data_IF_747972398043
#
_entry.id   IF_747972398043
#
_cell.length_a   1.000
_cell.length_b   1.000
_cell.length_c   1.000
_cell.angle_alpha   90.00
_cell.angle_beta   90.00
_cell.angle_gamma   90.00
#
_symmetry.space_group_name_H-M   'P 1'
#
loop_
_entity.id
_entity.type
_entity.pdbx_description
1 polymer ?
#
# COMPACT_ATOMS: atom_id res chain seq x y z
N UNK A 1 26.58 4.84 7.65
CA UNK A 1 25.88 5.16 5.86
C UNK A 1 24.65 5.47 5.51
N UNK A 2 23.72 4.12 5.87
CA UNK A 2 22.45 4.17 5.57
C UNK A 2 21.86 4.64 6.41
N UNK A 3 22.01 4.99 7.64
CA UNK A 3 21.35 6.37 8.56
C UNK A 3 21.37 7.94 8.04
N UNK A 4 22.43 8.28 7.37
CA UNK A 4 22.71 9.48 6.84
C UNK A 4 21.67 9.63 5.48
N UNK A 5 21.87 8.32 4.43
CA UNK A 5 20.72 8.29 3.42
C UNK A 5 19.39 8.47 4.24
N UNK A 6 18.84 7.68 5.37
CA UNK A 6 17.18 8.08 5.56
C UNK A 6 17.03 9.35 5.95
N UNK A 7 18.42 10.14 6.68
CA UNK A 7 18.13 11.61 6.87
C UNK A 7 17.92 12.22 5.78
N UNK A 8 18.38 12.01 4.65
CA UNK A 8 18.63 12.81 3.37
C UNK A 8 17.22 12.92 2.66
N UNK A 9 16.64 10.99 2.96
CA UNK A 9 15.36 10.69 2.59
C UNK A 9 14.40 11.67 3.07
N UNK A 10 14.21 11.62 4.21
CA UNK A 10 13.55 12.33 5.01
C UNK A 10 13.00 13.81 4.99
N UNK A 11 14.16 14.53 4.12
CA UNK A 11 14.05 16.06 3.91
C UNK A 11 13.16 16.24 2.05
N UNK A 12 13.02 14.75 1.43
CA UNK A 12 12.63 15.08 0.45
C UNK A 12 10.92 14.65 0.91
N UNK A 13 10.15 15.17 -0.19
CA UNK A 13 8.60 15.37 -0.12
C UNK A 13 8.16 13.64 -0.52
N UNK A 14 8.74 12.28 0.03
CA UNK A 14 8.34 10.96 0.04
C UNK A 14 7.46 10.52 1.38
N UNK A 15 6.69 9.89 0.97
CA UNK A 15 5.82 9.36 1.90
C UNK A 15 7.07 8.18 2.81
N UNK A 16 6.73 8.19 4.22
CA UNK A 16 7.29 7.42 5.56
C UNK A 16 7.61 5.83 5.08
N UNK A 17 6.76 5.37 4.48
CA UNK A 17 6.70 3.73 3.56
C UNK A 17 7.63 3.60 2.64
N UNK A 18 7.39 4.57 1.55
CA UNK A 18 8.45 4.78 0.58
C UNK A 18 10.23 4.94 1.11
N UNK A 19 10.14 6.25 2.14
CA UNK A 19 11.52 6.29 2.65
C UNK A 19 11.62 4.87 3.27
N UNK A 20 10.93 4.38 4.28
CA UNK A 20 11.12 2.71 4.74
C UNK A 20 12.13 1.91 3.81
N UNK A 21 11.02 1.41 2.44
CA UNK A 21 11.25 0.41 1.62
C UNK A 21 12.75 0.92 0.73
N UNK A 22 13.27 2.04 0.40
CA UNK A 22 14.42 2.26 0.53
C UNK A 22 15.74 2.23 1.35
N UNK A 23 15.37 2.36 2.29
CA UNK A 23 16.04 2.10 3.27
C UNK A 23 16.43 0.76 3.41
N UNK A 24 15.40 -0.15 3.88
CA UNK A 24 15.84 -1.78 3.79
C UNK A 24 16.21 -2.49 2.58
N UNK A 25 16.01 -1.39 1.44
CA UNK A 25 16.87 -1.77 0.56
C UNK A 25 18.25 -2.18 -0.08
N UNK A 26 18.62 -0.54 0.72
CA UNK A 26 20.01 -0.41 0.40
C UNK A 26 20.68 -1.01 1.64
N UNK A 27 20.09 -1.26 3.07
CA UNK A 27 20.56 -2.26 3.58
C UNK A 27 20.58 -3.66 3.44
N UNK A 28 19.56 -4.50 2.62
CA UNK A 28 20.00 -5.69 2.13
C UNK A 28 20.73 -5.73 1.26
N UNK A 29 21.20 -4.64 0.41
CA UNK A 29 22.04 -4.67 -0.74
C UNK A 29 23.81 -4.67 0.05
N UNK A 30 24.03 -3.69 1.14
CA UNK A 30 25.22 -3.46 1.75
C UNK A 30 25.34 -4.65 2.69
N UNK A 31 24.47 -5.38 3.40
CA UNK A 31 24.82 -6.29 4.25
C UNK A 31 25.29 -7.48 3.22
N UNK A 32 24.94 -7.99 1.81
CA UNK A 32 24.67 -9.08 1.08
C UNK A 32 26.36 -8.72 0.11
N UNK A 33 26.32 -7.39 -0.32
CA UNK A 33 27.22 -7.38 -1.37
C UNK A 33 28.57 -6.07 -1.08
N UNK A 34 28.46 -5.61 0.38
CA UNK A 34 29.27 -4.62 0.99
C UNK A 34 30.09 -3.70 0.09
N UNK A 35 30.50 -3.72 -0.94
CA UNK A 35 30.15 -2.73 -1.96
C UNK A 35 30.29 -2.31 -2.82
N UNK A 36 29.77 -1.00 -3.13
CA UNK A 36 28.99 0.14 -4.41
C UNK A 36 29.49 -0.30 -5.72
N UNK A 37 29.78 -1.10 -6.01
CA UNK A 37 30.54 -1.12 -7.11
C UNK A 37 29.39 -1.98 -8.73
N UNK A 38 29.77 -1.93 -10.38
CA UNK A 38 28.97 -1.93 -11.38
C UNK A 38 28.67 -3.90 -11.66
N UNK A 39 29.82 -4.40 -10.67
CA UNK A 39 29.95 -6.05 -11.05
C UNK A 39 28.49 -6.27 -9.87
N UNK A 40 28.69 -5.94 -8.48
CA UNK A 40 27.79 -6.16 -7.18
C UNK A 40 26.44 -5.49 -7.55
N UNK A 41 25.86 -4.55 -8.10
CA UNK A 41 24.95 -3.75 -8.98
C UNK A 41 24.23 -4.78 -9.70
N UNK A 42 25.20 -5.23 -10.64
CA UNK A 42 24.42 -6.14 -11.92
C UNK A 42 23.93 -7.47 -11.17
N UNK A 43 24.98 -7.98 -9.86
CA UNK A 43 24.39 -9.49 -9.15
C UNK A 43 23.39 -9.35 -8.71
N UNK A 44 22.93 -7.97 -7.89
CA UNK A 44 21.66 -8.08 -7.27
C UNK A 44 20.83 -7.65 -8.39
N UNK A 45 20.64 -7.03 -9.08
CA UNK A 45 19.53 -6.75 -10.15
C UNK A 45 19.13 -8.51 -10.68
N UNK A 46 20.30 -9.14 -11.17
CA UNK A 46 20.34 -10.46 -11.61
C UNK A 46 19.60 -11.10 -10.54
N UNK A 47 19.53 -11.39 -9.02
CA UNK A 47 18.92 -11.55 -7.52
C UNK A 47 17.75 -11.28 -7.80
N UNK A 48 17.54 -10.01 -7.93
CA UNK A 48 15.94 -9.67 -7.94
C UNK A 48 14.93 -10.28 -9.14
N UNK A 49 15.70 -10.05 -10.57
CA UNK A 49 15.00 -10.68 -11.50
C UNK A 49 14.54 -12.32 -11.27
N UNK A 50 15.65 -12.97 -10.86
CA UNK A 50 15.48 -14.21 -10.76
C UNK A 50 14.34 -14.85 -9.50
N UNK A 51 13.87 -13.40 -8.33
CA UNK A 51 13.39 -14.18 -6.84
C UNK A 51 11.96 -13.68 -6.80
N UNK A 52 12.05 -12.14 -8.07
CA UNK A 52 10.70 -10.97 -7.44
C UNK A 52 9.96 -10.71 -8.92
N UNK A 53 8.72 -10.38 -8.71
CA UNK A 53 8.00 -10.09 -9.80
C UNK A 53 8.54 -8.57 -10.15
N UNK A 54 8.45 -8.50 -11.21
CA UNK A 54 8.95 -6.89 -12.50
C UNK A 54 8.70 -5.77 -11.19
N UNK A 55 7.46 -5.58 -11.00
CA UNK A 55 7.32 -4.20 -9.87
C UNK A 55 7.86 -4.34 -9.07
N UNK A 56 8.35 -5.43 -8.18
CA UNK A 56 8.97 -5.53 -7.00
C UNK A 56 10.28 -4.93 -7.30
N UNK A 57 10.79 -5.61 -8.57
CA UNK A 57 12.64 -5.62 -8.92
C UNK A 57 12.75 -3.81 -9.13
N UNK A 58 11.75 -3.28 -9.62
CA UNK A 58 12.08 -1.81 -9.97
C UNK A 58 11.43 -1.12 -9.10
N UNK A 59 11.02 -1.45 -7.68
CA UNK A 59 10.91 -0.91 -6.13
C UNK A 59 12.18 -1.17 -6.04
N UNK A 60 12.91 -2.18 -5.99
CA UNK A 60 14.27 -2.21 -5.60
C UNK A 60 15.64 -1.51 -6.03
N UNK A 61 15.04 -1.29 -7.56
CA UNK A 61 15.74 -0.68 -8.59
C UNK A 61 16.41 1.00 -7.91
N UNK A 62 14.83 1.30 -7.67
CA UNK A 62 14.59 3.05 -7.61
C UNK A 62 15.15 3.03 -6.51
N UNK A 63 15.11 2.10 -5.02
CA UNK A 63 16.05 2.52 -3.96
C UNK A 63 17.28 2.76 -3.87
N UNK A 64 17.85 1.40 -4.69
CA UNK A 64 19.06 1.86 -5.32
C UNK A 64 19.81 2.94 -6.00
N UNK A 65 19.07 3.22 -7.19
CA UNK A 65 19.04 4.21 -7.98
C UNK A 65 19.25 5.55 -7.13
N UNK A 66 18.03 5.64 -6.06
CA UNK A 66 18.34 6.91 -5.05
C UNK A 66 19.42 6.67 -4.08
N UNK A 67 20.23 5.65 -3.73
CA UNK A 67 21.30 5.43 -2.55
C UNK A 67 22.39 5.98 -3.75
N UNK A 68 22.36 5.73 -5.04
CA UNK A 68 23.26 6.15 -5.72
C UNK A 68 23.69 7.51 -6.23
N UNK A 69 22.60 8.16 -6.20
CA UNK A 69 22.31 9.45 -6.37
C UNK A 69 23.07 10.72 -4.78
N UNK A 70 22.52 9.73 -3.96
CA UNK A 70 22.93 10.16 -2.76
C UNK A 70 24.32 10.07 -2.30
N UNK A 71 25.33 9.26 -2.60
CA UNK A 71 26.63 8.66 -2.77
C UNK A 71 27.49 9.49 -4.10
N UNK A 72 26.58 10.22 -4.78
CA UNK A 72 27.24 11.06 -6.30
C UNK A 72 27.59 9.67 -7.09
N UNK A 73 27.23 8.64 -6.88
CA UNK A 73 27.97 7.57 -8.34
C UNK A 73 26.45 7.20 -9.30
N UNK A 74 25.63 8.23 -9.87
CA UNK A 74 24.86 8.07 -10.41
C UNK A 74 25.30 7.32 -12.35
N UNK A 75 26.54 7.37 -12.42
CA UNK A 75 26.79 6.83 -13.25
C UNK A 75 26.50 5.52 -13.34
N UNK A 76 26.39 4.87 -12.32
CA UNK A 76 26.14 3.39 -11.75
C UNK A 76 24.60 2.97 -12.01
N UNK A 77 23.70 4.11 -11.76
CA UNK A 77 22.10 3.53 -11.84
C UNK A 77 21.91 2.68 -13.20
N UNK A 78 20.97 1.71 -12.53
CA UNK A 78 20.54 1.04 -13.43
C UNK A 78 19.43 0.79 -13.83
N UNK A 79 19.13 0.65 -15.23
CA UNK A 79 17.60 0.35 -15.82
C UNK A 79 16.52 -0.16 -15.42
N UNK A 80 15.44 0.33 -15.30
CA UNK A 80 14.61 -0.94 -15.02
C UNK A 80 13.76 -2.04 -15.78
N UNK A 81 13.74 -3.20 -15.56
CA UNK A 81 13.10 -3.85 -16.73
C UNK A 81 11.46 -3.70 -16.63
N UNK A 82 10.97 -4.60 -17.93
CA UNK A 82 9.64 -3.76 -18.62
C UNK A 82 9.01 -4.42 -17.81
N UNK A 83 7.81 -4.25 -17.31
CA UNK A 83 6.73 -4.50 -16.47
C UNK A 83 5.90 -4.63 -17.63
N UNK A 84 4.95 -5.87 -17.80
CA UNK A 84 3.75 -6.43 -18.74
C UNK A 84 2.39 -5.90 -18.20
N UNK A 85 1.87 -5.10 -18.21
CA UNK A 85 0.68 -4.75 -17.87
C UNK A 85 -0.25 -5.80 -18.43
N UNK A 86 -1.13 -6.67 -17.80
CA UNK A 86 -2.04 -7.10 -17.58
C UNK A 86 -3.32 -6.01 -17.59
N UNK A 87 -4.28 -6.80 -19.24
CA UNK A 87 -5.32 -5.57 -18.78
C UNK A 87 -6.85 -6.08 -18.61
N UNK A 88 -6.62 -7.09 -17.98
CA UNK A 88 -7.81 -7.46 -17.06
C UNK A 88 -7.42 -7.72 -15.70
N UNK A 89 -8.60 -8.11 -14.72
CA UNK A 89 -8.37 -8.52 -13.30
C UNK A 89 -8.49 -10.03 -13.37
N UNK A 90 -7.89 -10.79 -12.72
CA UNK A 90 -7.78 -12.44 -12.36
C UNK A 90 -8.52 -12.10 -10.69
N UNK A 91 -8.78 -13.43 -10.40
CA UNK A 91 -9.38 -13.03 -8.74
C UNK A 91 -10.65 -12.09 -8.34
N UNK A 92 -10.92 -11.59 -8.95
CA UNK A 92 -12.12 -10.67 -8.35
C UNK A 92 -13.43 -11.54 -7.85
N UNK A 93 -13.91 -11.16 -6.65
CA UNK A 93 -14.76 -11.87 -6.14
C UNK A 93 -16.35 -11.74 -7.12
N UNK A 94 -16.56 -12.64 -7.37
CA UNK A 94 -17.81 -12.45 -7.77
C UNK A 94 -19.26 -11.92 -6.74
N UNK A 95 -19.90 -10.80 -7.50
CA UNK A 95 -21.59 -10.41 -7.02
C UNK A 95 -22.13 -11.63 -5.99
N UNK A 96 -22.13 -12.91 -6.60
CA UNK A 96 -22.13 -14.09 -5.83
C UNK A 96 -22.18 -14.43 -4.74
N UNK A 97 -20.44 -14.79 -4.27
CA UNK A 97 -19.91 -14.97 -3.49
C UNK A 97 -19.73 -13.89 -2.55
N UNK A 98 -19.70 -12.59 -2.43
CA UNK A 98 -19.33 -11.24 -1.87
C UNK A 98 -21.24 -11.11 -0.73
N UNK A 99 -22.04 -11.58 -1.58
CA UNK A 99 -23.33 -11.72 -1.09
C UNK A 99 -23.54 -13.16 0.23
N UNK A 100 -23.21 -13.75 -0.59
CA UNK A 100 -22.58 -15.04 0.62
C UNK A 100 -21.74 -15.06 1.59
N UNK A 101 -20.88 -14.27 1.69
CA UNK A 101 -19.86 -14.23 2.40
C UNK A 101 -20.55 -13.23 3.37
N UNK A 102 -21.04 -12.21 2.88
CA UNK A 102 -21.83 -11.05 3.89
C UNK A 102 -23.12 -11.46 4.15
N UNK A 103 -24.00 -12.42 4.06
CA UNK A 103 -24.87 -13.28 4.80
C UNK A 103 -24.27 -14.02 5.74
N UNK A 104 -23.16 -14.80 5.53
CA UNK A 104 -22.88 -15.95 6.07
C UNK A 104 -21.88 -14.98 7.63
N UNK A 105 -21.29 -14.05 7.06
CA UNK A 105 -20.62 -13.33 8.88
C UNK A 105 -21.73 -12.98 9.46
N UNK A 106 -22.51 -12.09 8.68
CA UNK A 106 -24.25 -11.77 9.54
C UNK A 106 -24.67 -12.72 10.32
N UNK A 107 -25.03 -13.99 9.53
CA UNK A 107 -25.93 -15.09 10.34
C UNK A 107 -24.74 -16.00 11.50
N UNK A 108 -23.68 -15.83 11.44
CA UNK A 108 -22.64 -16.20 12.26
C UNK A 108 -22.69 -15.76 13.05
N UNK A 109 -22.52 -14.75 13.90
CA UNK A 109 -21.98 -13.17 14.56
C UNK A 109 -21.07 -12.38 14.37
N UNK A 110 -20.46 -12.57 13.43
CA UNK A 110 -19.25 -11.99 12.81
C UNK A 110 -19.48 -10.41 12.71
N UNK A 111 -20.13 -9.87 13.57
CA UNK A 111 -20.75 -8.43 13.28
C UNK A 111 -19.54 -7.26 12.57
N UNK A 112 -18.72 -7.37 13.22
CA UNK A 112 -17.15 -6.64 12.72
C UNK A 112 -17.15 -7.06 11.66
N UNK A 113 -16.42 -8.39 10.97
CA UNK A 113 -16.09 -8.73 9.89
C UNK A 113 -17.22 -8.52 8.85
N UNK A 114 -18.58 -8.84 9.42
CA UNK A 114 -19.54 -8.08 8.44
C UNK A 114 -19.82 -6.34 7.61
N UNK A 115 -19.65 -5.64 8.92
CA UNK A 115 -19.24 -4.10 8.61
C UNK A 115 -18.27 -3.99 7.56
N UNK A 116 -16.87 -4.58 7.90
CA UNK A 116 -15.53 -4.36 7.32
C UNK A 116 -15.80 -4.71 5.95
N UNK A 117 -16.61 -5.79 6.01
CA UNK A 117 -16.42 -6.41 4.07
C UNK A 117 -17.20 -5.80 3.47
N UNK A 118 -18.85 -5.28 4.42
CA UNK A 118 -19.43 -4.07 3.49
C UNK A 118 -19.19 -2.85 3.45
N UNK A 119 -18.58 -2.17 4.44
CA UNK A 119 -17.79 -0.53 4.13
C UNK A 119 -16.76 -0.79 3.12
N UNK A 120 -15.61 -1.64 2.49
CA UNK A 120 -15.02 -1.71 1.70
C UNK A 120 -15.57 -2.03 0.66
N UNK A 121 -16.68 -3.03 0.36
CA UNK A 121 -17.16 -3.35 -1.07
C UNK A 121 -18.31 -2.01 -1.62
N UNK A 122 -19.00 -0.97 -0.71
CA UNK A 122 -19.89 0.48 -1.01
C UNK A 122 -18.82 1.15 -1.00
N UNK A 123 -18.16 1.70 -0.13
CA UNK A 123 -17.34 2.43 -0.63
C UNK A 123 -16.22 2.49 -1.73
N UNK A 124 -15.79 1.15 -1.78
CA UNK A 124 -14.29 1.35 -2.59
C UNK A 124 -12.79 1.49 -1.41
N UNK A 125 -13.17 2.18 -0.23
CA UNK A 125 -12.30 1.75 0.55
C UNK A 125 -11.04 1.07 1.01
N UNK A 126 -9.84 1.66 0.73
CA UNK A 126 -8.82 1.22 0.70
C UNK A 126 -8.67 0.45 2.65
N UNK A 127 -7.81 -0.81 2.79
CA UNK A 127 -7.76 -1.45 4.28
C UNK A 127 -7.39 -0.43 5.16
N UNK A 128 -6.09 0.97 4.53
CA UNK A 128 -5.80 1.68 5.38
C UNK A 128 -6.99 2.68 5.54
N UNK A 129 -7.55 3.01 4.37
CA UNK A 129 -8.66 3.94 4.50
C UNK A 129 -9.92 3.56 5.30
N UNK A 130 -10.25 2.45 5.74
CA UNK A 130 -10.92 2.26 6.31
C UNK A 130 -11.00 1.91 8.06
N UNK A 131 -9.85 1.92 8.21
CA UNK A 131 -9.51 2.20 9.69
C UNK A 131 -9.39 3.60 10.10
N UNK A 132 -10.01 5.06 9.35
CA UNK A 132 -10.02 6.13 9.51
C UNK A 132 -11.48 6.52 9.68
N UNK A 133 -12.86 5.55 9.46
CA UNK A 133 -13.57 5.95 9.56
C UNK A 133 -14.04 5.68 10.81
N UNK A 134 -14.76 6.57 11.11
CA UNK A 134 -15.21 6.80 12.74
C UNK A 134 -16.83 7.36 12.43
N UNK A 135 -17.42 6.76 13.63
CA UNK A 135 -18.75 7.14 13.97
C UNK A 135 -19.56 8.17 13.38
N UNK A 136 -18.70 9.31 13.35
CA UNK A 136 -19.12 10.43 13.17
C UNK A 136 -19.07 10.61 11.10
N UNK A 137 -18.07 10.23 10.65
CA UNK A 137 -18.36 10.10 9.47
C UNK A 137 -19.74 9.06 9.00
N UNK A 138 -19.98 8.25 9.74
CA UNK A 138 -20.87 7.23 9.30
C UNK A 138 -22.51 8.03 9.58
N UNK A 139 -22.76 8.74 10.41
CA UNK A 139 -23.31 9.76 10.86
C UNK A 139 -23.55 11.13 9.60
N UNK A 140 -22.53 11.68 9.50
CA UNK A 140 -22.51 12.16 8.09
C UNK A 140 -23.14 11.82 6.57
N UNK A 141 -22.40 10.65 6.90
CA UNK A 141 -22.37 9.86 5.90
C UNK A 141 -21.11 10.09 4.41
N UNK A 142 -20.44 10.46 4.22
CA UNK A 142 -19.12 10.59 4.08
C UNK A 142 -17.51 10.41 5.12
N UNK A 143 -16.63 10.60 4.42
CA UNK A 143 -15.04 10.64 5.43
C UNK A 143 -14.37 11.78 3.95
N UNK A 144 -13.44 12.77 4.53
CA UNK A 144 -12.70 13.16 3.68
C UNK A 144 -11.27 12.79 3.71
N UNK A 145 -10.67 12.44 3.12
CA UNK A 145 -9.28 11.55 3.33
C UNK A 145 -8.27 12.36 1.62
N UNK A 146 -7.25 12.28 2.34
CA UNK A 146 -5.67 13.48 1.74
C UNK A 146 -5.07 12.27 1.52
N UNK A 147 -4.80 12.52 -0.11
CA UNK A 147 -4.11 11.57 -1.03
C UNK A 147 -3.22 11.92 -1.26
N UNK A 148 -1.63 11.43 -1.52
CA UNK A 148 -0.57 11.75 -2.18
C UNK A 148 -0.38 12.72 -2.87
N UNK A 149 -0.10 13.59 -3.18
CA UNK A 149 0.12 15.03 -3.31
C UNK A 149 -1.11 16.36 -3.20
N UNK A 150 -2.12 16.09 -2.38
CA UNK A 150 -2.17 17.45 -1.72
C UNK A 150 -3.82 17.10 -1.69
N UNK A 151 -4.09 15.84 -3.00
CA UNK A 151 -5.47 15.43 -3.49
C UNK A 151 -6.33 15.08 -2.75
N UNK A 152 -7.74 15.66 -2.11
CA UNK A 152 -8.92 15.13 -1.65
C UNK A 152 -9.90 14.42 -2.61
N UNK A 153 -9.73 13.19 -1.84
CA UNK A 153 -10.93 11.64 -2.15
C UNK A 153 -11.76 11.96 -1.30
N UNK A 154 -13.27 12.69 -1.17
CA UNK A 154 -14.81 11.48 -0.68
C UNK A 154 -14.81 10.57 -1.04
N UNK A 155 -15.21 9.83 0.35
CA UNK A 155 -15.58 8.04 0.47
C UNK A 155 -16.92 8.64 0.69
N UNK A 156 -17.70 8.00 0.07
CA UNK A 156 -19.26 8.31 0.12
C UNK A 156 -19.91 7.05 0.89
N UNK A 157 -20.53 6.85 1.69
CA UNK A 157 -21.25 5.78 2.69
C UNK A 157 -22.92 5.46 2.21
N UNK A 158 -23.04 4.70 1.55
CA UNK A 158 -24.66 4.24 1.32
C UNK A 158 -25.63 4.59 2.32
N UNK A 159 -26.77 5.05 2.10
CA UNK A 159 -27.61 5.25 3.31
C UNK A 159 -28.18 3.67 4.07
N UNK A 160 -27.74 2.45 3.31
CA UNK A 160 -28.66 1.27 4.09
C UNK A 160 -27.47 0.68 4.78
N UNK A 161 -26.33 1.07 4.34
CA UNK A 161 -25.17 0.81 5.09
C UNK A 161 -24.73 1.93 6.46
N UNK A 162 -25.26 3.20 6.14
CA UNK A 162 -25.30 4.00 7.49
C UNK A 162 -26.37 3.95 8.46
N UNK A 163 -27.31 3.50 7.72
CA UNK A 163 -28.51 3.03 8.97
C UNK A 163 -28.25 1.88 9.75
N UNK A 164 -28.05 0.69 8.69
CA UNK A 164 -27.32 -0.24 9.74
C UNK A 164 -26.00 -0.72 10.62
N UNK A 165 -24.98 0.04 10.23
CA UNK A 165 -24.15 0.35 10.93
C UNK A 165 -24.07 1.47 12.26
N UNK A 166 -25.23 2.62 11.96
CA UNK A 166 -25.59 3.06 13.13
C UNK A 166 -26.38 2.47 14.70
N UNK A 167 -27.22 1.59 14.30
CA UNK A 167 -27.92 0.68 15.15
C UNK A 167 -26.83 -0.21 15.69
N UNK A 168 -25.72 -0.87 14.90
CA UNK A 168 -24.67 -1.76 15.43
C UNK A 168 -23.69 -1.11 16.50
N UNK A 169 -23.04 0.28 16.36
CA UNK A 169 -23.00 1.18 16.59
C UNK A 169 -23.23 1.70 18.00
N UNK A 170 -24.52 2.20 17.96
CA UNK A 170 -25.34 2.10 19.46
C UNK A 170 -25.78 1.09 20.27
N UNK A 171 -25.44 -0.18 19.67
CA UNK A 171 -25.96 -1.24 20.28
C UNK A 171 -24.64 -1.54 21.78
N UNK A 172 -23.60 -1.36 20.71
CA UNK A 172 -21.83 -1.82 21.35
C UNK A 172 -21.46 -0.81 21.78
N UNK A 173 -22.26 0.05 21.89
CA UNK A 173 -22.14 2.08 22.94
C UNK A 173 -20.29 2.65 22.23
N UNK A 174 -20.22 1.83 21.33
CA UNK A 174 -18.66 2.58 20.48
C UNK A 174 -18.97 4.37 19.82
#
# INVERSE_FOLDING_TARGET
MVTAFQKHLAKTNLAQNTITSYVWTVNYFLNHYKEVNKRNLLAYKGYLVENFRPQTVNLRLQGINKYLEFIKQEKLKMKFVKVQQKNFLENVISDADYKFLKAKLKSDGYDEWYFIVWFMAATGARVSELLHIKAEHVQIGYLDLYSKGGKIRRLYIPKNLRSEATKWIKEKAI
#
